data_IF_954167869075
#
_entry.id   IF_954167869075
#
_cell.length_a   1.000
_cell.length_b   1.000
_cell.length_c   1.000
_cell.angle_alpha   90.00
_cell.angle_beta   90.00
_cell.angle_gamma   90.00
#
_symmetry.space_group_name_H-M   'P 1'
#
loop_
_entity.id
_entity.type
_entity.pdbx_description
1 polymer ?
#
# COMPACT_ATOMS: atom_id res chain seq x y z
N UNK A 1 -4.20 -16.95 21.62
CA UNK A 1 -5.34 -17.22 21.40
C UNK A 1 -6.16 -18.48 20.46
N UNK A 2 -6.69 -19.26 20.88
CA UNK A 2 -7.05 -20.67 20.42
C UNK A 2 -8.60 -20.68 19.67
N UNK A 3 -8.73 -20.33 18.47
CA UNK A 3 -10.43 -20.63 18.00
C UNK A 3 -11.21 -19.37 18.24
N UNK A 4 -10.55 -18.37 17.58
CA UNK A 4 -11.70 -17.03 17.69
C UNK A 4 -12.21 -17.05 16.50
N UNK A 5 -13.95 -16.63 16.80
CA UNK A 5 -14.43 -16.47 15.33
C UNK A 5 -15.68 -15.29 16.43
N UNK A 6 -15.19 -14.23 14.83
CA UNK A 6 -15.82 -13.08 15.08
C UNK A 6 -16.73 -13.14 14.08
N UNK A 7 -18.12 -12.69 14.10
CA UNK A 7 -18.90 -12.76 12.80
C UNK A 7 -19.63 -11.05 13.30
N UNK A 8 -20.35 -10.33 12.11
CA UNK A 8 -21.59 -9.57 11.94
C UNK A 8 -21.46 -8.58 13.78
N UNK A 9 -20.01 -8.29 13.73
CA UNK A 9 -19.61 -6.78 15.58
C UNK A 9 -20.12 -8.08 16.50
N UNK A 10 -20.02 -9.68 16.42
CA UNK A 10 -20.17 -10.29 17.95
C UNK A 10 -19.24 -11.33 17.63
N UNK A 11 -18.35 -11.84 18.83
CA UNK A 11 -17.78 -12.80 19.31
C UNK A 11 -18.87 -14.29 19.22
N UNK A 12 -18.69 -14.95 18.26
CA UNK A 12 -18.81 -16.18 18.39
C UNK A 12 -18.87 -17.15 19.16
N UNK A 13 -17.45 -17.35 19.60
CA UNK A 13 -16.88 -18.61 19.64
C UNK A 13 -15.21 -17.71 20.41
N UNK A 14 -14.77 -17.73 21.46
CA UNK A 14 -13.68 -18.24 22.36
C UNK A 14 -13.24 -19.20 23.24
N UNK A 15 -12.53 -20.07 23.05
CA UNK A 15 -11.79 -20.54 23.46
C UNK A 15 -10.26 -20.30 23.93
N UNK A 16 -9.95 -19.76 25.14
CA UNK A 16 -8.84 -19.92 26.25
C UNK A 16 -8.31 -18.41 25.37
N UNK A 17 -8.60 -17.01 26.51
CA UNK A 17 -7.76 -16.15 26.20
C UNK A 17 -6.71 -16.56 28.14
N UNK A 18 -5.19 -16.69 28.07
CA UNK A 18 -4.41 -16.91 28.65
C UNK A 18 -3.96 -15.33 29.14
N UNK A 19 -4.87 -13.97 28.41
CA UNK A 19 -4.34 -12.82 28.98
C UNK A 19 -5.99 -12.09 28.99
N UNK A 20 -5.72 -11.33 30.08
CA UNK A 20 -7.29 -10.84 30.34
C UNK A 20 -7.59 -9.07 29.41
N UNK A 21 -5.97 -8.50 28.89
CA UNK A 21 -6.14 -7.28 28.19
C UNK A 21 -6.56 -7.07 26.86
N UNK A 22 -6.90 -8.00 26.34
CA UNK A 22 -7.82 -8.04 25.13
C UNK A 22 -9.37 -7.48 24.68
N UNK A 23 -9.21 -6.32 24.19
CA UNK A 23 -10.57 -5.52 24.93
C UNK A 23 -11.35 -5.43 23.62
N UNK A 24 -12.86 -6.52 23.13
CA UNK A 24 -13.31 -6.58 22.41
C UNK A 24 -13.95 -5.08 22.70
N UNK A 25 -13.99 -4.08 21.85
CA UNK A 25 -14.93 -2.95 21.87
C UNK A 25 -16.28 -3.46 21.11
N UNK A 26 -17.18 -3.92 21.36
CA UNK A 26 -18.50 -4.12 21.16
C UNK A 26 -19.23 -2.66 21.64
N UNK A 27 -18.93 -1.68 20.39
CA UNK A 27 -19.80 -0.85 20.21
C UNK A 27 -21.68 -0.98 19.14
N UNK A 28 -22.57 -0.80 19.71
CA UNK A 28 -23.61 -1.61 18.53
C UNK A 28 -23.48 -1.65 17.47
N UNK A 29 -22.85 -0.67 15.85
CA UNK A 29 -22.47 -0.98 14.90
C UNK A 29 -21.02 -1.16 14.91
N UNK A 30 -20.01 -1.78 15.46
CA UNK A 30 -18.34 -1.20 15.64
C UNK A 30 -18.09 -2.58 16.37
N UNK A 31 -17.33 -3.49 15.38
CA UNK A 31 -16.71 -4.37 15.92
C UNK A 31 -15.08 -4.14 15.21
N UNK A 32 -14.09 -4.16 15.46
CA UNK A 32 -13.23 -3.97 15.09
C UNK A 32 -12.20 -5.01 16.53
N UNK A 33 -11.59 -6.18 15.71
CA UNK A 33 -9.59 -6.91 16.98
C UNK A 33 -9.31 -5.20 17.06
N UNK A 34 -9.25 -5.16 18.25
CA UNK A 34 -8.08 -4.08 18.69
C UNK A 34 -7.62 -4.52 20.20
N UNK A 35 -6.41 -4.64 19.94
CA UNK A 35 -5.21 -4.74 20.62
C UNK A 35 -4.13 -3.91 21.51
N UNK A 36 -4.05 -3.39 22.55
CA UNK A 36 -3.44 -2.06 23.22
C UNK A 36 -2.92 -2.44 24.48
N UNK A 37 -1.52 -2.67 24.75
CA UNK A 37 -0.69 -2.52 25.36
C UNK A 37 -0.01 -4.25 25.42
N UNK A 38 -0.36 -5.13 24.32
CA UNK A 38 0.30 -6.53 24.41
C UNK A 38 1.57 -6.34 22.92
N UNK A 39 2.63 -6.67 23.34
CA UNK A 39 3.62 -7.33 22.43
C UNK A 39 3.33 -8.08 21.11
N UNK A 40 2.37 -9.01 21.98
CA UNK A 40 2.36 -10.13 20.82
C UNK A 40 1.03 -10.56 20.85
N UNK A 41 0.36 -10.73 19.69
CA UNK A 41 -0.68 -11.68 19.74
C UNK A 41 -0.45 -12.79 18.36
N UNK A 42 -1.01 -13.91 19.37
CA UNK A 42 -0.96 -15.10 18.65
C UNK A 42 -2.21 -15.28 17.70
N UNK A 43 -2.81 -15.67 16.94
CA UNK A 43 -3.89 -15.95 16.11
C UNK A 43 -3.94 -17.75 15.11
N UNK A 44 -4.70 -18.71 15.38
CA UNK A 44 -4.82 -19.39 15.57
C UNK A 44 -5.99 -20.09 15.04
N UNK A 45 -6.53 -20.30 13.74
CA UNK A 45 -7.51 -20.87 12.77
C UNK A 45 -8.75 -19.63 13.01
N UNK A 46 -8.64 -18.12 13.27
CA UNK A 46 -9.33 -17.35 13.14
C UNK A 46 -10.15 -17.44 12.37
N UNK A 47 -11.89 -16.84 12.08
CA UNK A 47 -12.11 -15.83 11.42
C UNK A 47 -12.32 -15.08 11.78
N UNK A 48 -12.62 -13.85 10.35
CA UNK A 48 -12.49 -12.39 11.26
C UNK A 48 -13.69 -11.80 9.91
N UNK A 49 -14.97 -11.49 9.93
CA UNK A 49 -15.71 -11.75 8.88
C UNK A 49 -17.13 -10.39 9.15
N UNK A 50 -17.27 -9.68 7.74
CA UNK A 50 -18.71 -9.03 8.06
C UNK A 50 -18.59 -7.56 9.19
N UNK A 51 -17.30 -7.80 9.08
CA UNK A 51 -17.17 -6.13 9.79
C UNK A 51 -17.14 -4.81 9.20
N UNK A 52 -17.80 -3.92 9.60
CA UNK A 52 -18.03 -2.49 8.99
C UNK A 52 -17.04 -1.46 9.15
N UNK A 53 -16.20 -1.35 9.70
CA UNK A 53 -14.97 -0.53 10.25
C UNK A 53 -13.70 -0.96 9.55
N UNK A 54 -13.05 -2.22 9.57
CA UNK A 54 -12.41 -3.78 9.23
C UNK A 54 -12.29 -4.35 10.01
N UNK A 55 -11.44 -5.24 9.78
CA UNK A 55 -11.57 -6.96 10.38
C UNK A 55 -10.62 -6.80 11.43
N UNK A 56 -9.07 -6.62 11.14
CA UNK A 56 -8.37 -6.37 12.29
C UNK A 56 -7.56 -4.83 12.31
N UNK A 57 -7.46 -3.92 13.57
CA UNK A 57 -6.87 -3.15 13.47
C UNK A 57 -5.52 -3.44 14.79
N UNK A 58 -3.80 -2.86 14.09
CA UNK A 58 -3.08 -3.14 14.81
C UNK A 58 -2.86 -1.52 15.37
N UNK A 59 -2.34 -1.85 16.36
CA UNK A 59 -1.66 0.03 17.07
C UNK A 59 -0.36 -0.34 17.55
N UNK A 60 0.69 0.23 17.67
CA UNK A 60 1.17 0.28 18.40
C UNK A 60 2.43 -0.62 19.26
N UNK A 61 2.96 -1.31 17.44
CA UNK A 61 4.20 -2.54 18.09
C UNK A 61 3.78 -4.04 17.88
N UNK A 62 2.88 -4.28 17.44
CA UNK A 62 2.17 -5.37 18.31
C UNK A 62 2.66 -6.59 16.98
N UNK A 63 2.87 -7.75 17.43
CA UNK A 63 3.25 -9.06 16.37
C UNK A 63 2.22 -9.99 16.57
N UNK A 64 1.70 -9.41 15.47
CA UNK A 64 0.58 -10.70 15.05
C UNK A 64 1.38 -11.95 14.25
N UNK A 65 0.68 -12.87 15.15
CA UNK A 65 1.41 -14.17 14.73
C UNK A 65 0.46 -15.06 14.64
N UNK A 66 -0.04 -15.34 13.08
CA UNK A 66 -0.25 -16.50 12.24
C UNK A 66 -0.16 -17.81 12.15
N UNK A 67 -1.12 -18.63 12.82
CA UNK A 67 -0.93 -19.52 12.43
C UNK A 67 -1.95 -21.14 12.22
N UNK A 68 -1.77 -21.88 11.44
CA UNK A 68 -2.82 -22.69 10.82
C UNK A 68 -3.54 -21.46 9.81
N UNK A 69 -4.68 -21.77 9.19
CA UNK A 69 -5.79 -21.24 8.32
C UNK A 69 -5.80 -20.29 8.75
N UNK A 70 -6.34 -19.05 8.82
CA UNK A 70 -6.54 -17.48 9.05
C UNK A 70 -7.69 -17.25 8.14
N UNK A 71 -8.98 -16.89 8.45
CA UNK A 71 -9.70 -16.09 7.41
C UNK A 71 -10.10 -14.75 7.43
N UNK A 72 -10.16 -13.52 6.96
CA UNK A 72 -10.58 -12.35 7.14
C UNK A 72 -11.30 -12.04 5.50
N UNK A 73 -12.61 -11.83 6.16
CA UNK A 73 -13.52 -11.67 4.78
C UNK A 73 -14.71 -10.79 4.69
N UNK A 74 -14.90 -10.12 3.79
CA UNK A 74 -16.77 -9.42 4.22
C UNK A 74 -16.32 -8.45 4.58
N UNK A 75 -15.24 -7.94 5.18
CA UNK A 75 -15.05 -6.71 5.81
C UNK A 75 -15.14 -5.42 5.26
N UNK A 76 -15.19 -4.38 5.89
CA UNK A 76 -15.25 -3.26 5.18
C UNK A 76 -14.49 -2.19 5.83
N UNK A 77 -14.03 -0.86 5.80
CA UNK A 77 -13.26 0.14 6.39
C UNK A 77 -13.00 1.54 5.39
N UNK A 78 -12.61 2.03 5.96
CA UNK A 78 -12.07 3.73 5.33
C UNK A 78 -10.53 3.16 4.61
N UNK A 79 -9.47 2.62 5.73
CA UNK A 79 -8.17 1.62 5.17
C UNK A 79 -8.03 0.86 5.78
N UNK A 80 -7.51 -0.59 5.22
CA UNK A 80 -7.25 -1.52 5.56
C UNK A 80 -8.78 -2.18 5.70
N UNK A 81 -10.01 -2.68 5.07
CA UNK A 81 -10.56 -3.48 4.85
C UNK A 81 -11.09 -4.77 5.70
N UNK A 82 -9.45 -5.29 5.90
CA UNK A 82 -9.30 -6.76 6.13
C UNK A 82 -8.17 -6.34 6.98
N UNK A 83 -7.53 -6.13 7.14
CA UNK A 83 -6.30 -5.66 8.56
C UNK A 83 -5.88 -3.97 8.02
N UNK A 84 -5.44 -3.23 8.88
CA UNK A 84 -5.30 -1.80 9.12
C UNK A 84 -3.83 -2.57 10.37
N UNK A 85 -2.97 -1.87 9.71
CA UNK A 85 -1.32 -2.45 10.20
C UNK A 85 -1.03 -0.98 10.48
N UNK A 86 -0.74 -0.59 11.96
CA UNK A 86 0.22 0.76 12.33
C UNK A 86 1.72 0.60 13.41
N UNK A 87 2.47 0.37 12.40
CA UNK A 87 3.57 0.33 13.42
C UNK A 87 3.50 -0.93 13.96
N UNK A 88 3.42 -2.29 13.19
CA UNK A 88 3.10 -3.44 14.06
C UNK A 88 3.61 -4.59 13.10
N UNK A 89 3.50 -5.94 13.12
CA UNK A 89 4.14 -7.38 12.23
C UNK A 89 3.47 -7.57 12.35
N UNK A 90 3.60 -8.48 10.54
CA UNK A 90 2.21 -9.64 11.24
C UNK A 90 3.34 -10.66 10.63
N UNK A 91 3.19 -12.07 11.47
CA UNK A 91 4.12 -12.70 11.57
C UNK A 91 3.51 -14.27 10.77
N UNK A 92 4.41 -14.79 10.15
CA UNK A 92 3.60 -16.64 9.66
C UNK A 92 4.12 -17.52 10.73
N UNK A 93 3.96 -18.21 11.67
CA UNK A 93 4.98 -18.71 12.67
C UNK A 93 5.24 -20.19 12.32
N UNK A 94 4.19 -20.58 11.82
CA UNK A 94 4.60 -22.21 11.18
C UNK A 94 3.63 -22.75 9.56
N UNK A 95 4.97 -24.11 9.19
CA UNK A 95 5.30 -24.40 7.75
C UNK A 95 3.48 -24.24 7.24
N UNK A 96 2.43 -24.31 7.87
CA UNK A 96 1.25 -24.33 7.14
C UNK A 96 0.62 -23.10 7.37
N UNK A 97 0.93 -22.00 7.87
CA UNK A 97 0.63 -20.93 8.33
C UNK A 97 -0.10 -20.05 7.38
N UNK A 98 -1.24 -20.15 6.67
CA UNK A 98 -1.70 -19.32 5.80
C UNK A 98 -2.90 -17.91 6.65
N UNK A 99 -2.97 -16.83 5.65
CA UNK A 99 -3.93 -16.26 6.05
C UNK A 99 -4.28 -15.73 4.76
N UNK A 100 -5.84 -15.63 4.59
CA UNK A 100 -6.90 -15.59 3.77
C UNK A 100 -7.84 -14.30 3.58
N UNK A 101 -7.46 -13.16 2.89
CA UNK A 101 -8.30 -12.16 2.31
C UNK A 101 -9.24 -11.81 1.46
N UNK A 102 -10.20 -12.27 2.13
CA UNK A 102 -11.88 -12.23 0.64
C UNK A 102 -12.46 -11.32 0.53
N UNK A 103 -12.72 -10.61 -0.23
CA UNK A 103 -14.07 -9.73 -0.52
C UNK A 103 -14.15 -8.32 0.59
N UNK A 104 -12.88 -7.98 0.98
CA UNK A 104 -12.39 -6.95 2.02
C UNK A 104 -12.70 -5.92 1.44
N UNK A 105 -12.97 -4.76 1.83
CA UNK A 105 -13.58 -3.38 0.98
C UNK A 105 -13.22 -2.29 1.95
N UNK A 106 -11.99 -1.63 1.24
CA UNK A 106 -12.09 0.07 1.50
C UNK A 106 -12.45 1.16 0.68
N UNK A 107 -12.81 2.05 1.64
CA UNK A 107 -13.45 3.31 0.93
C UNK A 107 -12.80 4.21 0.43
N UNK A 108 -11.19 4.32 1.21
CA UNK A 108 -9.81 4.91 0.43
C UNK A 108 -8.79 4.19 -0.07
N UNK A 109 -8.22 2.90 0.80
CA UNK A 109 -7.06 2.24 0.57
C UNK A 109 -6.66 1.22 0.96
N UNK A 110 -5.90 0.26 -0.06
CA UNK A 110 -5.73 -1.42 1.39
C UNK A 110 -7.30 -2.24 1.35
N UNK A 111 -7.70 -2.31 0.44
CA UNK A 111 -8.87 -3.31 0.80
C UNK A 111 -9.06 -4.14 1.67
N UNK A 112 -8.13 -5.34 1.31
CA UNK A 112 -7.56 -6.39 2.38
C UNK A 112 -6.02 -5.75 3.70
N UNK A 113 -5.32 -5.37 3.20
CA UNK A 113 -4.01 -4.80 3.71
C UNK A 113 -3.87 -3.30 3.48
N UNK A 114 -3.74 -2.65 4.70
CA UNK A 114 -3.52 -0.83 4.87
C UNK A 114 -2.53 -0.90 5.76
N UNK A 115 -0.72 -0.41 5.13
CA UNK A 115 -0.30 -0.27 6.14
C UNK A 115 0.38 1.13 6.18
N UNK A 116 0.49 1.44 7.87
CA UNK A 116 1.42 2.69 8.25
C UNK A 116 2.65 2.64 9.24
N UNK A 117 3.82 3.12 9.34
CA UNK A 117 3.77 4.20 8.24
C UNK A 117 4.38 4.25 6.93
N UNK A 118 4.08 5.50 5.99
CA UNK A 118 4.39 5.32 5.01
C UNK A 118 5.74 5.86 4.44
N UNK A 119 5.94 4.98 3.25
CA UNK A 119 7.54 4.42 2.72
C UNK A 119 8.62 5.87 2.80
N UNK A 120 7.98 6.98 2.73
CA UNK A 120 9.02 8.17 2.70
C UNK A 120 9.60 8.27 4.04
N UNK A 121 9.54 7.55 4.97
CA UNK A 121 10.54 7.74 6.09
C UNK A 121 11.57 6.56 5.84
N UNK A 122 12.85 7.03 5.56
CA UNK A 122 14.17 6.66 5.36
C UNK A 122 14.65 6.38 7.05
N UNK A 123 14.00 7.16 8.14
CA UNK A 123 15.01 7.15 9.54
C UNK A 123 14.51 5.83 10.01
N UNK A 124 15.73 5.31 9.73
CA UNK A 124 16.17 4.05 10.99
C UNK A 124 15.19 2.95 10.93
N UNK A 125 15.61 1.35 10.18
CA UNK A 125 15.41 0.35 9.42
C UNK A 125 13.83 0.38 8.96
N UNK A 126 13.30 0.47 8.25
CA UNK A 126 12.21 -0.18 7.77
C UNK A 126 11.83 -1.38 8.16
N UNK A 127 11.21 -1.29 9.42
CA UNK A 127 10.94 -2.63 9.87
C UNK A 127 9.35 -3.50 9.03
N UNK A 128 10.08 -4.24 8.15
CA UNK A 128 8.95 -5.17 7.68
C UNK A 128 7.64 -5.40 8.26
N UNK A 129 6.38 -5.10 7.88
CA UNK A 129 5.21 -5.30 8.39
C UNK A 129 4.73 -6.39 8.21
N UNK A 130 6.10 -7.35 7.37
CA UNK A 130 5.88 -8.94 7.65
C UNK A 130 6.93 -9.54 8.56
N UNK A 131 7.05 -10.61 8.78
CA UNK A 131 8.09 -11.87 8.96
C UNK A 131 7.69 -12.94 9.09
N UNK A 132 8.77 -13.63 8.86
CA UNK A 132 8.55 -15.46 8.66
C UNK A 132 9.62 -16.02 9.35
N UNK A 133 9.45 -17.12 9.58
CA UNK A 133 10.38 -17.94 10.35
C UNK A 133 11.23 -18.74 10.00
N UNK A 134 12.56 -18.61 10.04
CA UNK A 134 13.85 -19.10 9.00
C UNK A 134 14.04 -19.76 8.10
N UNK A 135 13.27 -21.40 9.38
CA UNK A 135 13.08 -22.72 8.67
C UNK A 135 11.62 -22.98 7.73
N UNK A 136 10.73 -21.79 7.35
CA UNK A 136 9.79 -22.39 6.17
C UNK A 136 9.62 -21.81 5.05
N UNK A 137 10.35 -21.04 4.75
CA UNK A 137 10.56 -20.88 3.37
C UNK A 137 10.26 -21.61 2.34
N UNK A 138 10.86 -22.82 2.47
CA UNK A 138 10.61 -23.22 1.23
C UNK A 138 8.93 -23.98 1.04
N UNK A 139 8.01 -24.07 1.64
CA UNK A 139 6.89 -24.27 1.91
C UNK A 139 5.41 -22.83 2.01
N UNK A 140 5.56 -21.79 2.14
CA UNK A 140 5.32 -20.75 2.46
C UNK A 140 4.89 -20.13 1.46
N UNK A 141 5.10 -20.38 -0.08
CA UNK A 141 4.74 -20.38 -1.20
C UNK A 141 3.23 -19.73 -1.12
N UNK A 142 2.52 -18.72 -1.20
CA UNK A 142 1.10 -18.12 -1.46
C UNK A 142 0.46 -18.12 0.04
N UNK A 143 1.24 -18.41 1.34
CA UNK A 143 0.86 -18.30 2.48
C UNK A 143 -0.12 -16.89 2.89
N UNK A 144 0.17 -15.87 1.75
CA UNK A 144 -0.97 -14.72 2.26
C UNK A 144 -1.68 -14.86 0.72
N UNK A 145 -2.91 -15.14 0.37
CA UNK A 145 -3.90 -14.62 -0.17
C UNK A 145 -4.63 -13.85 -0.24
N UNK A 146 -5.07 -12.68 -1.03
CA UNK A 146 -5.66 -12.02 -2.10
C UNK A 146 -6.25 -11.87 -3.17
N UNK A 147 -7.94 -11.83 -2.65
CA UNK A 147 -8.89 -12.44 -3.92
C UNK A 147 -9.84 -11.30 -3.83
N UNK A 148 -10.67 -11.12 -4.68
CA UNK A 148 -11.99 -9.91 -5.10
C UNK A 148 -11.63 -8.54 -3.75
N UNK A 149 -10.68 -8.46 -3.35
CA UNK A 149 -10.51 -6.97 -2.36
C UNK A 149 -10.76 -5.91 -2.88
N UNK A 150 -11.62 -4.93 -2.83
CA UNK A 150 -11.66 -3.46 -3.38
C UNK A 150 -11.01 -2.25 -2.94
N UNK A 151 -10.46 -1.56 -3.29
CA UNK A 151 -10.67 -0.12 -2.84
C UNK A 151 -10.96 1.19 -3.51
N UNK A 152 -11.72 2.41 -2.87
CA UNK A 152 -12.12 3.27 -3.36
C UNK A 152 -11.05 4.05 -4.49
N UNK A 153 -9.63 4.53 -3.64
CA UNK A 153 -8.87 4.86 -4.33
C UNK A 153 -7.70 4.08 -5.05
N UNK A 154 -7.30 3.46 -4.28
CA UNK A 154 -5.59 2.66 -4.83
C UNK A 154 -5.59 1.44 -3.74
N UNK A 155 -4.51 0.84 -4.05
CA UNK A 155 -4.07 -0.66 -3.63
C UNK A 155 -5.59 -1.72 -3.16
N UNK A 156 -5.79 -2.28 -4.02
CA UNK A 156 -7.64 -3.16 -3.67
C UNK A 156 -6.75 -4.19 -2.88
N UNK A 157 -6.02 -4.58 -2.70
CA UNK A 157 -5.82 -6.05 -1.79
C UNK A 157 -4.43 -5.30 -1.04
N UNK A 158 -3.71 -4.50 -1.22
CA UNK A 158 -2.63 -3.73 -0.50
C UNK A 158 -1.81 -2.47 -0.56
N UNK A 159 -2.18 -1.77 0.40
CA UNK A 159 -1.57 -0.17 0.61
C UNK A 159 -0.56 -0.15 1.64
N UNK A 160 0.93 0.46 0.89
CA UNK A 160 1.33 0.85 1.94
C UNK A 160 2.55 -0.05 2.40
N UNK A 161 3.39 0.25 3.16
CA UNK A 161 4.55 -0.65 3.68
C UNK A 161 5.89 -0.71 2.77
N UNK A 162 6.76 -0.30 3.58
CA UNK A 162 8.28 -0.44 2.44
C UNK A 162 8.50 -2.08 1.97
N UNK A 163 8.75 -2.32 1.15
CA UNK A 163 8.64 -3.85 0.58
C UNK A 163 9.97 -3.87 -0.08
N UNK A 164 10.63 -2.86 -0.69
CA UNK A 164 12.01 -3.30 -1.44
C UNK A 164 13.05 -3.28 -0.30
N UNK A 165 12.87 -2.67 0.83
CA UNK A 165 14.18 -2.39 1.69
C UNK A 165 13.73 -3.41 2.79
N UNK A 166 12.39 -4.32 3.00
CA UNK A 166 12.42 -4.87 4.32
C UNK A 166 13.66 -5.90 4.13
N UNK A 167 14.16 -6.18 5.02
CA UNK A 167 15.23 -7.17 6.01
C UNK A 167 14.42 -7.88 6.64
N UNK A 168 14.43 -9.35 6.24
CA UNK A 168 14.32 -10.11 7.23
C UNK A 168 14.96 -10.24 8.59
N UNK A 169 14.78 -9.48 9.32
CA UNK A 169 15.88 -10.25 10.25
C UNK A 169 15.59 -11.11 11.15
N UNK A 170 16.80 -12.20 11.02
CA UNK A 170 17.03 -13.61 11.61
C UNK A 170 17.15 -14.67 10.37
N UNK A 171 16.87 -14.22 9.01
CA UNK A 171 16.84 -15.41 7.97
C UNK A 171 18.33 -14.95 7.33
N UNK A 172 19.25 -15.98 7.80
CA UNK A 172 20.80 -15.97 7.08
C UNK A 172 20.95 -15.99 5.58
N UNK A 173 21.83 -15.42 5.32
CA UNK A 173 21.79 -14.42 4.53
C UNK A 173 21.13 -14.72 3.06
N UNK A 174 20.11 -14.51 2.74
CA UNK A 174 19.39 -14.44 1.25
C UNK A 174 19.75 -13.11 0.92
N UNK A 175 20.67 -12.91 -0.55
CA UNK A 175 20.81 -12.25 -1.46
C UNK A 175 19.56 -12.21 -1.93
N UNK A 176 18.13 -12.46 -1.70
CA UNK A 176 17.17 -12.20 -2.35
C UNK A 176 16.42 -10.65 -1.65
N UNK A 177 15.98 -9.58 -2.70
CA UNK A 177 15.81 -8.23 -1.96
C UNK A 177 14.22 -8.99 -1.29
N UNK A 178 13.45 -7.77 0.24
CA UNK A 178 12.84 -7.98 0.12
C UNK A 178 10.70 -8.13 -0.94
N UNK A 179 11.38 -7.60 -2.32
CA UNK A 179 10.40 -7.53 -3.65
C UNK A 179 9.97 -9.37 -3.63
N UNK A 180 11.10 -9.88 -3.62
CA UNK A 180 11.80 -11.27 -4.37
C UNK A 180 10.61 -12.22 -3.27
N UNK A 181 10.82 -11.87 -2.29
CA UNK A 181 10.15 -12.79 -0.58
C UNK A 181 8.79 -12.21 -1.07
N UNK A 182 8.09 -10.97 -1.27
CA UNK A 182 6.36 -11.07 -1.15
C UNK A 182 6.14 -11.50 -2.05
N UNK A 183 7.02 -11.21 -3.59
CA UNK A 183 6.21 -12.16 -4.11
C UNK A 183 6.01 -14.08 -4.26
N UNK A 184 6.75 -14.26 -3.30
CA UNK A 184 6.96 -15.59 -2.71
C UNK A 184 5.72 -15.56 -1.62
N UNK A 185 5.34 -14.75 -0.95
CA UNK A 185 4.55 -14.94 0.31
C UNK A 185 3.25 -14.74 -0.27
N UNK A 186 2.46 -13.44 -1.38
CA UNK A 186 1.51 -12.94 -1.63
C UNK A 186 1.19 -13.80 -2.55
N UNK A 187 -0.06 -14.12 -3.01
CA UNK A 187 -0.60 -14.57 -4.26
C UNK A 187 -1.27 -13.92 -5.32
N UNK A 188 -0.18 -13.13 -5.66
CA UNK A 188 -0.67 -11.67 -6.85
C UNK A 188 -0.10 -11.87 -7.92
N UNK A 189 -0.87 -11.74 -8.93
CA UNK A 189 -0.59 -12.08 -10.20
C UNK A 189 0.07 -10.95 -10.62
N UNK A 190 1.47 -11.04 -11.50
CA UNK A 190 2.64 -9.73 -12.30
C UNK A 190 1.92 -9.29 -13.08
N UNK A 191 0.60 -9.35 -13.42
CA UNK A 191 -0.26 -8.74 -14.43
C UNK A 191 -1.43 -8.71 -13.80
N UNK A 192 -1.35 -8.17 -12.56
CA UNK A 192 -2.29 -7.78 -11.62
C UNK A 192 -2.59 -6.12 -12.26
N UNK A 193 -3.79 -5.81 -11.96
CA UNK A 193 -4.31 -4.22 -12.13
C UNK A 193 -3.16 -3.10 -11.60
N UNK A 194 -2.46 -2.60 -11.70
CA UNK A 194 -1.41 -1.10 -11.19
C UNK A 194 -2.24 -0.57 -10.00
N UNK A 195 -3.49 -0.65 -9.87
CA UNK A 195 -4.27 -0.98 -8.64
C UNK A 195 -4.20 -1.43 -7.47
N UNK A 196 -3.70 -3.01 -7.72
CA UNK A 196 -3.92 -4.11 -6.56
C UNK A 196 -2.90 -3.73 -5.60
N UNK A 197 -1.81 -3.78 -5.76
CA UNK A 197 -0.84 -3.21 -4.74
C UNK A 197 0.25 -2.27 -5.26
N UNK A 198 -0.24 -1.22 -4.50
CA UNK A 198 0.52 -0.20 -4.18
C UNK A 198 0.95 0.58 -3.07
N UNK A 199 1.42 1.98 -2.90
CA UNK A 199 1.87 2.41 -2.04
C UNK A 199 1.91 3.87 -2.03
N UNK A 200 2.65 4.78 -0.80
CA UNK A 200 2.41 6.42 -0.72
C UNK A 200 3.35 6.74 -2.30
N UNK A 201 3.10 7.51 -2.82
CA UNK A 201 3.87 8.20 -4.17
C UNK A 201 5.13 7.83 -3.72
N UNK A 202 6.00 7.16 -5.16
CA UNK A 202 7.53 6.72 -4.78
C UNK A 202 8.08 7.55 -6.04
N UNK A 203 7.53 7.75 -7.01
CA UNK A 203 8.40 8.73 -8.37
C UNK A 203 7.01 8.64 -9.22
N UNK A 204 6.95 10.26 -9.83
CA UNK A 204 6.20 10.16 -11.43
C UNK A 204 6.97 9.31 -12.56
N UNK A 205 6.12 8.77 -13.55
CA UNK A 205 6.62 8.27 -14.53
C UNK A 205 5.58 8.56 -15.54
N UNK A 206 6.30 8.91 -16.65
CA UNK A 206 5.67 9.02 -18.22
C UNK A 206 4.57 8.04 -18.89
N UNK A 207 3.69 8.58 -19.61
CA UNK A 207 2.69 7.56 -19.98
C UNK A 207 2.87 6.95 -21.80
N UNK A 208 3.21 5.68 -22.32
CA UNK A 208 2.65 5.91 -23.39
C UNK A 208 1.92 4.72 -23.58
N UNK A 209 1.11 5.39 -24.34
CA UNK A 209 -0.28 4.66 -24.98
C UNK A 209 -0.92 4.23 -23.65
N UNK A 210 -1.47 5.35 -22.61
CA UNK A 210 -2.12 5.08 -21.39
C UNK A 210 -1.38 3.98 -20.48
N UNK A 211 0.03 3.79 -21.01
CA UNK A 211 0.71 2.71 -19.97
C UNK A 211 1.57 3.55 -19.38
N UNK A 212 2.10 3.31 -17.78
CA UNK A 212 3.06 3.69 -17.50
C UNK A 212 4.94 3.29 -17.66
N UNK A 213 6.01 4.42 -18.21
CA UNK A 213 6.93 3.86 -18.70
C UNK A 213 7.73 4.35 -17.54
N UNK A 214 8.46 3.77 -16.61
CA UNK A 214 8.75 4.09 -15.46
C UNK A 214 10.54 4.43 -15.72
N UNK A 215 10.97 4.01 -16.70
CA UNK A 215 12.20 3.83 -17.45
C UNK A 215 12.49 5.28 -18.04
N UNK A 216 11.60 5.76 -18.32
CA UNK A 216 12.31 7.23 -19.17
C UNK A 216 12.04 7.58 -18.19
N UNK A 217 13.21 8.87 -18.36
CA UNK A 217 13.63 10.04 -17.35
C UNK A 217 13.65 11.29 -18.66
N UNK A 218 13.61 11.12 -19.61
CA UNK A 218 13.62 12.34 -20.31
C UNK A 218 12.29 12.34 -21.16
N UNK A 219 11.60 13.47 -21.55
CA UNK A 219 10.74 13.70 -22.45
C UNK A 219 10.45 14.83 -23.18
N UNK A 220 11.00 14.70 -24.70
CA UNK A 220 11.29 15.81 -25.61
C UNK A 220 10.31 16.69 -26.05
N UNK A 221 9.97 17.86 -26.26
CA UNK A 221 8.75 18.53 -26.66
C UNK A 221 9.23 20.14 -26.92
N UNK A 222 8.82 20.27 -28.26
CA UNK A 222 9.16 21.82 -28.99
C UNK A 222 7.75 22.62 -28.84
N UNK A 223 8.00 23.54 -27.92
CA UNK A 223 6.76 24.67 -28.50
C UNK A 223 7.07 26.04 -28.45
N UNK A 224 6.45 27.01 -28.76
CA UNK A 224 6.72 28.44 -28.94
C UNK A 224 5.91 28.92 -27.63
N UNK A 225 6.63 30.40 -27.46
CA UNK A 225 6.61 30.97 -26.89
C UNK A 225 4.95 31.06 -26.47
N UNK A 226 4.31 30.96 -25.11
CA UNK A 226 2.76 31.14 -25.07
C UNK A 226 1.93 29.82 -25.35
N UNK A 227 2.56 29.07 -25.87
CA UNK A 227 2.52 27.54 -26.41
C UNK A 227 2.44 26.04 -25.07
N UNK A 228 1.28 25.70 -25.28
CA UNK A 228 0.79 24.55 -24.01
C UNK A 228 1.87 23.14 -24.30
N UNK A 229 2.29 22.75 -23.48
CA UNK A 229 3.00 21.50 -23.35
C UNK A 229 2.33 20.54 -22.62
N UNK A 230 1.69 19.37 -23.35
CA UNK A 230 0.89 18.12 -22.86
C UNK A 230 2.30 17.19 -22.35
N UNK A 231 2.38 16.56 -20.95
CA UNK A 231 3.16 15.43 -20.31
C UNK A 231 1.81 14.12 -20.00
N UNK A 232 1.94 13.33 -20.68
CA UNK A 232 1.35 12.15 -20.24
C UNK A 232 2.07 11.82 -19.25
N UNK A 233 1.47 11.72 -17.53
CA UNK A 233 2.34 11.26 -17.07
C UNK A 233 1.04 10.64 -15.75
N UNK A 234 1.64 9.82 -14.23
CA UNK A 234 1.01 8.87 -13.36
C UNK A 234 1.99 9.08 -12.33
N UNK A 235 1.64 9.14 -10.94
CA UNK A 235 2.08 8.82 -9.99
C UNK A 235 2.25 7.26 -9.67
N UNK A 236 3.14 6.41 -9.15
CA UNK A 236 3.44 5.11 -8.96
C UNK A 236 4.26 5.13 -7.55
N UNK A 237 3.45 3.97 -7.02
CA UNK A 237 4.47 3.56 -5.36
C UNK A 237 5.73 2.69 -6.10
N UNK A 238 5.85 2.07 -4.71
CA UNK A 238 7.18 1.11 -4.70
C UNK A 238 7.06 -0.12 -5.63
N UNK A 239 6.13 -0.78 -5.90
CA UNK A 239 6.02 -1.53 -6.47
C UNK A 239 5.55 -1.87 -7.57
N UNK A 240 5.70 -0.19 -8.49
CA UNK A 240 4.71 0.12 -10.00
C UNK A 240 3.39 0.26 -9.68
N UNK A 241 2.59 -0.19 -8.28
CA UNK A 241 1.07 0.31 -9.00
C UNK A 241 0.75 1.88 -8.77
N UNK A 242 -0.26 2.23 -8.82
CA UNK A 242 -0.67 3.92 -9.34
C UNK A 242 -1.48 4.39 -7.94
N UNK A 243 -1.23 5.65 -7.97
CA UNK A 243 -1.99 5.96 -6.46
C UNK A 243 -1.96 7.41 -6.91
N UNK A 244 -3.02 8.22 -6.32
CA UNK A 244 -3.66 9.63 -6.78
C UNK A 244 -2.63 10.46 -6.19
N UNK A 245 -2.14 11.71 -6.69
CA UNK A 245 -0.80 12.12 -6.06
C UNK A 245 -0.87 14.04 -6.94
N UNK A 246 0.01 14.55 -6.25
CA UNK A 246 0.05 15.72 -7.13
C UNK A 246 1.69 15.78 -7.55
N UNK A 247 1.81 16.61 -8.71
CA UNK A 247 3.12 16.61 -9.57
C UNK A 247 3.02 17.96 -9.45
N UNK A 248 4.27 18.74 -8.83
CA UNK A 248 5.48 19.95 -8.88
C UNK A 248 6.00 19.63 -9.88
N UNK A 249 5.99 20.93 -10.54
CA UNK A 249 6.77 21.18 -11.45
C UNK A 249 7.98 22.12 -11.69
N UNK A 250 9.18 21.85 -12.09
CA UNK A 250 10.23 23.26 -12.05
C UNK A 250 10.88 22.78 -13.26
N UNK A 251 11.38 24.58 -13.84
CA UNK A 251 12.18 24.84 -15.11
C UNK A 251 13.32 24.80 -14.32
N UNK A 252 14.30 23.92 -14.52
CA UNK A 252 15.88 23.59 -14.01
C UNK A 252 16.79 24.93 -15.03
N UNK A 253 17.96 25.82 -15.20
CA UNK A 253 19.00 26.14 -16.10
C UNK A 253 17.35 26.95 -17.53
N UNK A 254 17.07 28.16 -16.91
CA UNK A 254 16.63 28.70 -18.19
C UNK A 254 16.70 30.08 -17.65
N UNK A 255 17.06 31.04 -18.01
CA UNK A 255 17.35 32.60 -18.37
C UNK A 255 15.81 33.18 -19.08
N UNK A 256 15.63 32.40 -19.95
CA UNK A 256 14.60 33.01 -20.91
C UNK A 256 13.43 32.13 -21.15
N UNK A 257 12.86 31.60 -19.95
CA UNK A 257 11.97 30.86 -19.93
C UNK A 257 11.28 30.83 -18.70
N UNK A 258 10.16 30.44 -18.50
CA UNK A 258 9.45 29.87 -17.40
C UNK A 258 7.74 29.30 -17.12
N UNK A 259 7.63 28.16 -16.46
CA UNK A 259 6.28 28.03 -16.32
C UNK A 259 5.62 29.11 -16.24
N UNK A 260 4.33 29.19 -16.89
CA UNK A 260 3.40 30.28 -16.16
C UNK A 260 2.81 29.70 -15.00
N UNK A 261 3.00 31.00 -14.02
CA UNK A 261 2.70 30.77 -12.23
C UNK A 261 3.78 29.45 -11.97
N UNK A 262 4.97 29.79 -10.94
CA UNK A 262 5.76 28.80 -10.79
C UNK A 262 5.62 27.88 -10.16
N UNK A 263 4.76 27.98 -9.23
CA UNK A 263 4.32 26.56 -9.05
C UNK A 263 2.85 25.89 -9.56
N UNK A 264 2.85 25.13 -10.43
CA UNK A 264 1.53 24.51 -11.17
C UNK A 264 1.34 23.03 -10.40
N UNK A 265 1.14 23.07 -8.80
CA UNK A 265 0.38 21.69 -8.52
C UNK A 265 -0.20 21.03 -8.92
N UNK A 266 -0.46 20.00 -10.10
CA UNK A 266 -1.42 19.72 -10.59
C UNK A 266 -1.62 18.02 -10.02
N UNK A 267 -2.83 17.74 -10.04
CA UNK A 267 -3.20 16.70 -9.53
C UNK A 267 -3.31 15.44 -10.62
N UNK A 268 -2.39 14.56 -10.22
CA UNK A 268 -2.68 12.95 -11.04
C UNK A 268 -3.71 11.92 -10.71
N UNK A 269 -4.70 11.13 -11.06
CA UNK A 269 -5.10 10.04 -10.66
C UNK A 269 -4.28 9.32 -10.55
N UNK A 270 -5.39 7.68 -10.68
CA UNK A 270 -4.85 6.34 -10.26
C UNK A 270 -4.33 5.59 -11.93
N UNK A 271 -4.93 6.98 -12.97
CA UNK A 271 -5.01 6.41 -14.17
C UNK A 271 -3.82 7.57 -14.90
N UNK A 272 -3.01 7.10 -16.30
CA UNK A 272 -2.32 8.22 -16.69
C UNK A 272 -3.39 9.27 -17.27
N UNK A 273 -2.72 10.72 -17.37
CA UNK A 273 -3.53 12.06 -17.64
C UNK A 273 -2.53 12.49 -17.87
N UNK A 274 -2.97 13.47 -19.12
CA UNK A 274 -2.08 14.80 -19.41
C UNK A 274 -2.00 15.60 -18.49
N UNK A 275 -0.91 15.65 -17.68
CA UNK A 275 -0.31 17.40 -17.40
C UNK A 275 0.24 18.29 -18.07
N UNK A 276 -0.43 19.58 -17.91
CA UNK A 276 -0.43 20.00 -18.85
C UNK A 276 0.52 21.96 -18.39
N UNK A 277 1.34 22.57 -19.36
CA UNK A 277 1.82 23.21 -18.94
C UNK A 277 1.95 24.32 -19.54
N UNK A 278 1.72 25.67 -19.63
CA UNK A 278 2.07 26.52 -20.52
C UNK A 278 3.34 27.34 -20.08
N UNK A 279 4.53 27.79 -21.26
CA UNK A 279 5.22 28.04 -20.92
C UNK A 279 5.58 29.90 -21.57
N UNK A 280 6.13 30.66 -20.90
CA UNK A 280 6.40 31.54 -21.21
C UNK A 280 7.78 32.10 -21.46
N UNK A 281 8.15 32.98 -22.40
CA UNK A 281 9.62 33.64 -22.65
C UNK A 281 9.35 34.77 -21.39
N UNK A 282 10.70 34.34 -21.02
CA UNK A 282 11.20 36.28 -20.04
C UNK A 282 11.66 37.02 -20.98
N UNK A 283 12.26 36.57 -22.19
CA UNK A 283 12.50 37.77 -23.00
C UNK A 283 11.76 38.47 -23.20
N UNK A 284 11.25 39.93 -22.89
CA UNK A 284 10.78 40.70 -23.83
C UNK A 284 11.25 41.19 -25.15
N UNK A 285 10.35 39.88 -25.97
CA UNK A 285 10.12 40.03 -27.52
C UNK A 285 9.48 41.75 -27.61
N UNK A 286 10.86 42.93 -27.67
CA UNK A 286 10.19 43.88 -28.71
C UNK A 286 10.76 43.64 -29.83
N UNK A 287 9.29 43.43 -30.41
CA UNK A 287 8.65 43.07 -31.86
C UNK A 287 8.84 44.34 -32.47
N UNK A 288 10.25 45.04 -32.83
CA UNK A 288 10.59 45.99 -33.72
C UNK A 288 9.92 45.33 -35.25
N UNK A 289 8.80 46.06 -35.41
CA UNK A 289 8.32 46.04 -36.88
C UNK A 289 9.15 47.27 -37.54
N UNK A 290 10.13 46.81 -38.11
CA UNK A 290 10.78 47.15 -39.43
C UNK A 290 9.39 47.47 -40.50
#
# INVERSE_FOLDING_TARGET
MTDVRLKNNKLLHQVSLTDPLLAFHHAPHISTFHSEGLSTVTCVRIVVQGNQMRGISTKQNIDFRFQDVNIISDNRGVEGGGIYVDNSLISLQYLEARINFFNNTATLTGGAIHVVPMILFRSSPPACFFNIQRNQFTRLQRSILLRNNSAGLSGKSLYGGNIDTCELRNVIPFNQTGTSIFKLLFDIPWNASLTEVTSDIYRVCFCINNEPVCGLRVWHVTTYPGGHVLVPAVAVGQLGGTNPGIVQSRITDSDTARIADQEERQQVGVKCQEITYTIHSLENAQFKLD
#
